data_IF_528168035598
#
_entry.id   IF_528168035598
#
_cell.length_a   1.000
_cell.length_b   1.000
_cell.length_c   1.000
_cell.angle_alpha   90.00
_cell.angle_beta   90.00
_cell.angle_gamma   90.00
#
_symmetry.space_group_name_H-M   'P 1'
#
loop_
_entity.id
_entity.type
_entity.pdbx_description
1 polymer ?
#
# COMPACT_ATOMS: atom_id res chain seq x y z
N UNK A 1 -29.18 24.61 11.48
CA UNK A 1 -27.51 24.25 9.97
C UNK A 1 -26.37 23.35 11.19
N UNK A 2 -26.48 22.18 10.39
CA UNK A 2 -25.39 21.06 11.45
C UNK A 2 -23.97 21.20 10.31
N UNK A 3 -23.31 21.86 11.17
CA UNK A 3 -21.46 22.14 10.74
C UNK A 3 -21.29 20.99 10.06
N UNK A 4 -21.19 20.85 8.71
CA UNK A 4 -20.39 20.32 8.12
C UNK A 4 -18.78 19.55 8.46
N UNK A 5 -19.24 18.26 9.46
CA UNK A 5 -17.48 18.26 10.09
C UNK A 5 -16.69 18.39 8.27
N UNK A 6 -15.71 18.95 8.33
CA UNK A 6 -14.61 18.97 7.45
C UNK A 6 -14.06 18.08 7.61
N UNK A 7 -13.98 16.90 6.66
CA UNK A 7 -13.42 15.56 6.28
C UNK A 7 -12.11 16.64 6.22
N UNK A 8 -10.89 15.89 7.31
CA UNK A 8 -9.71 16.40 7.02
C UNK A 8 -8.59 15.59 5.69
N UNK A 9 -9.78 14.67 5.05
CA UNK A 9 -8.74 13.67 4.25
C UNK A 9 -9.75 13.17 2.78
N UNK A 10 -9.45 13.11 1.66
CA UNK A 10 -10.11 12.33 0.89
C UNK A 10 -9.10 11.49 -0.10
N UNK A 11 -9.54 10.58 -0.58
CA UNK A 11 -8.52 9.66 -1.80
C UNK A 11 -9.32 10.01 -3.18
N UNK A 12 -8.43 10.53 -3.90
CA UNK A 12 -9.09 11.08 -5.19
C UNK A 12 -8.09 9.85 -6.04
N UNK A 13 -8.68 10.14 -7.45
CA UNK A 13 -7.88 9.45 -8.04
C UNK A 13 -8.17 10.05 -9.66
N UNK A 14 -7.88 9.93 -10.64
CA UNK A 14 -7.68 10.48 -12.04
C UNK A 14 -7.69 9.37 -12.88
N UNK A 15 -9.02 9.25 -13.78
CA UNK A 15 -9.76 8.50 -14.62
C UNK A 15 -9.25 8.81 -15.98
N UNK A 16 -8.73 8.49 -16.29
CA UNK A 16 -7.47 8.53 -17.63
C UNK A 16 -9.06 8.03 -18.87
N UNK A 17 -9.88 7.52 -19.21
CA UNK A 17 -11.08 6.99 -20.07
C UNK A 17 -11.35 8.46 -19.94
N UNK A 18 -12.69 8.87 -18.67
CA UNK A 18 -13.23 9.75 -18.67
C UNK A 18 -12.50 11.14 -18.88
N UNK A 19 -11.38 11.25 -18.44
CA UNK A 19 -10.71 12.65 -18.25
C UNK A 19 -10.75 13.59 -17.20
N UNK A 20 -11.25 12.77 -15.81
CA UNK A 20 -11.76 13.16 -14.64
C UNK A 20 -10.93 12.97 -13.77
N UNK A 21 -11.02 13.59 -12.52
CA UNK A 21 -11.09 13.80 -10.72
C UNK A 21 -12.05 13.05 -10.44
N UNK A 22 -12.11 11.80 -9.33
CA UNK A 22 -12.91 10.84 -8.99
C UNK A 22 -12.86 10.84 -7.63
N UNK A 23 -13.69 10.65 -6.79
CA UNK A 23 -12.94 10.07 -5.17
C UNK A 23 -13.28 8.60 -5.01
N UNK A 24 -12.85 7.89 -3.78
CA UNK A 24 -12.72 6.45 -3.50
C UNK A 24 -13.60 7.26 -2.43
N UNK A 25 -13.83 5.98 -1.92
CA UNK A 25 -15.31 6.24 -0.37
C UNK A 25 -14.19 6.26 0.64
N UNK A 26 -14.12 7.19 1.63
CA UNK A 26 -13.70 6.87 2.65
C UNK A 26 -13.26 5.99 3.59
N UNK A 27 -12.90 5.22 4.33
CA UNK A 27 -12.48 4.21 5.43
C UNK A 27 -12.74 4.69 6.29
N UNK A 28 -13.47 4.57 7.41
CA UNK A 28 -14.25 5.33 8.39
C UNK A 28 -12.97 4.56 9.41
N UNK A 29 -12.57 4.87 10.70
CA UNK A 29 -11.80 4.28 11.79
C UNK A 29 -12.80 3.97 12.82
N UNK A 30 -13.91 4.69 12.82
CA UNK A 30 -14.86 4.98 14.09
C UNK A 30 -14.64 6.61 14.39
N UNK A 31 -16.21 6.80 15.17
CA UNK A 31 -16.69 8.49 15.37
C UNK A 31 -14.84 9.05 16.42
N UNK A 32 -14.38 8.30 16.78
CA UNK A 32 -13.34 9.11 18.29
C UNK A 32 -12.04 9.05 17.17
N UNK A 33 -11.63 7.61 16.38
CA UNK A 33 -10.48 7.80 16.30
C UNK A 33 -10.41 8.48 14.81
N UNK A 34 -11.61 8.94 14.24
CA UNK A 34 -11.66 9.47 12.60
C UNK A 34 -11.59 10.92 13.24
N UNK A 35 -12.40 11.46 14.81
CA UNK A 35 -11.81 12.83 15.28
C UNK A 35 -10.11 13.00 14.79
N UNK A 36 -9.24 12.41 15.91
CA UNK A 36 -8.04 12.41 15.93
C UNK A 36 -7.08 12.30 14.72
N UNK A 37 -7.67 12.10 13.38
CA UNK A 37 -6.90 12.47 12.48
C UNK A 37 -7.42 13.84 11.63
N UNK A 38 -8.90 14.29 11.80
CA UNK A 38 -9.16 15.71 11.64
C UNK A 38 -8.67 16.75 12.23
N UNK A 39 -8.00 16.27 13.69
CA UNK A 39 -6.80 17.32 14.30
C UNK A 39 -5.32 17.53 13.67
N UNK A 40 -5.11 16.61 12.92
CA UNK A 40 -3.75 16.77 12.99
C UNK A 40 -2.94 18.15 11.92
N UNK A 41 -4.39 18.79 11.36
CA UNK A 41 -3.55 20.24 10.78
C UNK A 41 -3.11 21.39 11.59
N UNK A 42 -2.56 21.09 13.21
CA UNK A 42 -2.35 22.14 13.70
C UNK A 42 -1.31 21.73 15.00
N UNK A 43 0.06 21.14 14.52
CA UNK A 43 1.16 20.84 14.63
C UNK A 43 1.15 20.08 16.24
N UNK A 44 2.12 19.49 16.08
CA UNK A 44 2.90 18.02 17.00
C UNK A 44 1.96 16.94 17.64
N UNK A 45 1.04 16.36 16.93
CA UNK A 45 0.61 15.05 17.39
C UNK A 45 -0.13 13.72 16.21
N UNK A 46 1.46 13.26 15.97
CA UNK A 46 1.56 11.78 16.50
C UNK A 46 0.65 10.32 15.42
N UNK A 47 -0.35 10.80 14.71
CA UNK A 47 -0.88 10.15 13.56
C UNK A 47 -0.76 10.30 11.93
N UNK A 48 -0.02 9.76 11.16
CA UNK A 48 0.33 9.53 10.09
C UNK A 48 -0.66 8.74 9.32
N UNK A 49 -1.16 8.98 8.36
CA UNK A 49 -2.18 8.56 7.12
C UNK A 49 -1.51 8.40 5.95
N UNK A 50 -1.44 7.57 5.24
CA UNK A 50 -0.79 7.44 4.12
C UNK A 50 -1.47 6.47 3.24
N UNK A 51 -1.46 6.28 1.47
CA UNK A 51 -1.71 5.45 1.16
C UNK A 51 -0.43 4.24 0.28
N UNK A 52 -0.43 3.25 0.15
CA UNK A 52 0.49 2.60 0.07
C UNK A 52 -0.68 0.82 -1.17
N UNK A 53 -0.10 0.22 -2.50
CA UNK A 53 -0.60 -0.36 -2.97
C UNK A 53 0.18 -1.70 -2.40
N UNK A 54 -0.60 -2.56 -1.97
CA UNK A 54 -0.18 -3.99 -1.09
C UNK A 54 -1.16 -5.16 -2.04
N UNK A 55 -0.50 -6.03 -2.03
CA UNK A 55 -0.97 -7.49 -2.76
C UNK A 55 -2.18 -6.57 -4.15
N UNK A 56 -1.54 -6.07 -4.98
CA UNK A 56 -2.61 -5.40 -5.94
C UNK A 56 -3.86 -4.48 -5.50
N UNK A 57 -3.74 -4.43 -4.26
CA UNK A 57 -4.90 -3.88 -3.72
C UNK A 57 -4.23 -2.52 -3.31
N UNK A 58 -5.82 -1.21 -3.15
CA UNK A 58 -5.28 -0.20 -2.56
C UNK A 58 -5.93 -0.25 -1.18
N UNK A 59 -4.82 0.18 -0.36
CA UNK A 59 -4.12 0.38 1.25
C UNK A 59 -4.37 1.65 1.60
N UNK A 60 -4.85 1.95 2.98
CA UNK A 60 -4.94 2.79 3.71
C UNK A 60 -3.69 2.61 5.04
N UNK A 61 -2.82 3.21 5.29
CA UNK A 61 -2.08 3.05 6.18
C UNK A 61 -2.12 3.69 7.44
N UNK A 62 -1.88 3.82 8.88
CA UNK A 62 -1.95 4.71 9.52
C UNK A 62 -1.22 4.29 11.07
N UNK A 63 -0.25 5.48 11.62
CA UNK A 63 0.03 5.57 12.75
C UNK A 63 -0.77 6.10 14.11
N UNK A 64 -0.78 4.50 14.95
CA UNK A 64 -1.95 4.90 16.00
C UNK A 64 -1.05 5.21 17.40
N UNK A 65 -1.14 6.17 17.49
CA UNK A 65 -0.37 6.20 19.40
C UNK A 65 1.23 6.41 19.27
N UNK A 66 1.94 6.41 18.00
CA UNK A 66 3.10 5.71 18.14
C UNK A 66 3.85 4.39 18.32
N UNK A 67 2.48 3.67 18.47
CA UNK A 67 2.78 2.28 19.35
C UNK A 67 1.96 1.01 18.15
N UNK A 68 1.38 1.49 17.40
CA UNK A 68 1.45 0.74 15.99
C UNK A 68 0.99 1.08 14.47
N UNK A 69 1.29 0.63 13.46
CA UNK A 69 0.74 0.68 12.26
C UNK A 69 -0.62 -0.37 12.08
N UNK A 70 -1.71 0.28 11.99
CA UNK A 70 -2.93 -0.40 11.27
C UNK A 70 -2.43 -0.03 9.53
N UNK A 71 -2.65 -1.25 8.82
CA UNK A 71 -2.89 -1.38 7.29
C UNK A 71 -4.10 -2.11 7.02
N UNK A 72 -5.30 -1.07 6.32
CA UNK A 72 -6.41 -1.63 5.46
C UNK A 72 -6.61 -1.97 4.29
N UNK A 73 -7.06 -2.30 4.00
CA UNK A 73 -6.92 -2.75 2.22
C UNK A 73 -8.77 -2.62 1.70
N UNK A 74 -9.03 -2.46 0.58
CA UNK A 74 -10.35 -2.60 -0.26
C UNK A 74 -10.15 -3.36 -0.79
N UNK A 75 -11.33 -4.17 -0.65
CA UNK A 75 -11.65 -5.27 -1.07
C UNK A 75 -12.12 -5.53 -2.64
N UNK A 76 -13.22 -4.67 -2.70
CA UNK A 76 -13.70 -4.25 -3.40
C UNK A 76 -14.28 -2.25 -3.83
N UNK A 77 -13.36 -2.06 -5.06
CA UNK A 77 -12.74 -0.43 -5.25
C UNK A 77 -13.96 -0.09 -5.43
N UNK A 78 -14.17 1.51 -4.59
CA UNK A 78 -15.63 1.95 -4.87
C UNK A 78 -17.14 1.71 -3.98
N UNK A 79 -16.27 0.53 -3.14
CA UNK A 79 -17.13 0.08 -2.05
C UNK A 79 -16.96 0.96 -0.59
N UNK A 80 -17.50 1.74 -0.09
CA UNK A 80 -16.80 2.00 1.78
C UNK A 80 -16.91 0.31 2.64
N UNK A 81 -17.98 -0.20 2.53
CA UNK A 81 -18.09 -1.36 2.72
C UNK A 81 -16.82 -2.50 2.79
N UNK A 82 -16.40 -2.29 1.58
CA UNK A 82 -15.38 -3.26 1.24
C UNK A 82 -13.61 -2.94 2.17
N UNK A 83 -13.44 -2.10 2.80
CA UNK A 83 -12.62 -1.44 3.68
C UNK A 83 -12.28 -2.76 4.62
N UNK A 84 -11.50 -3.38 4.86
CA UNK A 84 -11.13 -4.43 6.07
C UNK A 84 -9.63 -4.53 6.33
N UNK A 85 -9.28 -4.63 7.70
CA UNK A 85 -8.16 -4.53 8.42
C UNK A 85 -7.45 -5.62 7.97
N UNK A 86 -6.45 -5.75 7.17
CA UNK A 86 -5.21 -6.45 6.63
C UNK A 86 -4.14 -6.67 7.72
N UNK A 87 -3.66 -5.88 8.28
CA UNK A 87 -2.90 -5.90 9.49
C UNK A 87 -2.37 -5.21 10.56
N UNK A 88 -2.05 -5.37 11.52
CA UNK A 88 -1.61 -4.90 12.41
C UNK A 88 0.25 -4.88 12.98
N UNK A 89 0.86 -3.92 12.91
CA UNK A 89 2.12 -3.91 12.88
C UNK A 89 2.67 -3.17 14.24
N UNK A 90 3.30 -3.96 15.45
CA UNK A 90 3.52 -3.25 16.49
C UNK A 90 4.63 -2.16 16.38
N UNK A 91 4.89 -0.97 16.75
CA UNK A 91 6.12 -0.32 16.72
C UNK A 91 7.50 -1.17 17.75
N UNK A 92 8.64 -1.12 17.21
CA UNK A 92 9.99 -1.26 17.84
C UNK A 92 9.87 0.09 18.58
N UNK A 93 10.12 0.26 19.80
CA UNK A 93 10.71 1.22 20.97
C UNK A 93 11.43 1.85 19.81
N UNK A 94 11.61 3.36 19.58
CA UNK A 94 12.21 4.13 18.95
C UNK A 94 12.55 4.10 17.44
N UNK A 95 11.58 4.10 16.78
CA UNK A 95 10.73 4.37 15.46
C UNK A 95 9.67 4.98 15.17
N UNK A 96 9.83 6.29 14.63
CA UNK A 96 9.07 7.30 14.49
C UNK A 96 8.32 7.24 13.33
N UNK A 97 8.42 6.81 12.41
CA UNK A 97 7.96 6.56 10.87
C UNK A 97 8.13 5.47 10.19
N UNK A 98 6.71 4.32 10.14
CA UNK A 98 7.16 3.19 9.73
C UNK A 98 5.90 3.02 8.82
N UNK A 99 6.70 3.46 7.16
CA UNK A 99 6.08 3.11 5.74
C UNK A 99 6.01 1.26 5.19
N UNK A 100 4.46 0.97 5.03
CA UNK A 100 4.71 -0.67 4.38
C UNK A 100 5.28 -0.17 3.21
N UNK A 101 6.10 -1.28 2.70
CA UNK A 101 6.60 -0.93 0.90
C UNK A 101 5.64 -1.81 0.02
N UNK A 102 5.58 -3.51 0.90
CA UNK A 102 5.38 -4.11 -0.40
C UNK A 102 5.43 -5.43 0.94
N UNK A 103 4.12 -6.34 0.47
CA UNK A 103 4.00 -7.96 0.73
C UNK A 103 4.44 -9.41 -0.01
N UNK A 104 5.60 -9.69 0.51
CA UNK A 104 6.46 -10.69 -0.27
C UNK A 104 5.40 -11.87 -0.18
N UNK A 105 5.83 -12.67 -0.71
CA UNK A 105 5.07 -14.12 -1.18
C UNK A 105 4.67 -14.79 -0.25
N UNK A 106 5.77 -14.75 0.92
CA UNK A 106 5.45 -15.56 2.13
C UNK A 106 4.39 -14.76 3.35
N UNK A 107 3.71 -13.97 2.75
CA UNK A 107 3.10 -13.25 3.82
C UNK A 107 3.65 -12.07 4.78
N UNK A 108 5.21 -11.99 4.48
CA UNK A 108 6.06 -10.69 5.52
C UNK A 108 5.90 -9.75 4.78
N UNK A 109 6.26 -8.49 5.87
CA UNK A 109 5.68 -6.77 4.67
C UNK A 109 7.49 -6.56 5.12
N UNK A 110 7.66 -5.59 3.61
CA UNK A 110 8.62 -5.01 3.92
C UNK A 110 8.17 -3.34 4.24
N UNK A 111 8.93 -3.19 5.45
CA UNK A 111 8.28 -1.75 5.90
C UNK A 111 10.34 -0.59 5.75
N UNK A 112 9.98 0.58 5.42
CA UNK A 112 10.77 1.51 5.66
C UNK A 112 10.72 2.12 6.92
N UNK A 113 11.74 2.71 7.15
CA UNK A 113 11.36 2.95 9.11
C UNK A 113 12.29 4.36 8.93
N UNK A 114 11.60 5.10 8.99
CA UNK A 114 12.74 7.06 9.29
C UNK A 114 13.27 7.33 8.39
N UNK A 115 13.24 7.18 7.09
CA UNK A 115 13.80 7.34 5.82
C UNK A 115 15.49 5.83 6.04
N UNK A 116 15.74 5.66 6.75
CA UNK A 116 17.37 5.17 7.37
C UNK A 116 17.70 3.34 7.14
N UNK A 117 16.22 2.97 7.56
CA UNK A 117 16.00 1.65 7.49
C UNK A 117 15.36 0.81 6.49
N UNK A 118 15.19 -0.34 5.93
CA UNK A 118 14.41 -1.45 5.62
C UNK A 118 14.51 -2.75 6.26
N UNK A 119 13.52 -2.74 6.70
CA UNK A 119 13.11 -3.85 7.75
C UNK A 119 12.42 -4.93 7.25
N UNK A 120 12.14 -6.39 7.21
CA UNK A 120 11.30 -6.96 7.12
C UNK A 120 9.69 -7.40 8.48
N UNK A 121 9.10 -7.02 7.85
CA UNK A 121 8.27 -7.99 9.32
C UNK A 121 7.57 -9.13 8.75
N UNK A 122 7.52 -9.91 9.72
CA UNK A 122 6.76 -11.75 9.83
C UNK A 122 5.57 -11.13 10.85
N UNK A 123 4.59 -11.59 10.48
CA UNK A 123 2.96 -11.53 10.78
C UNK A 123 2.97 -12.68 12.21
N UNK A 124 3.73 -13.48 11.61
CA UNK A 124 3.52 -15.01 12.21
C UNK A 124 3.71 -15.06 13.51
N UNK A 125 5.12 -14.65 13.52
CA UNK A 125 5.94 -15.01 14.72
C UNK A 125 6.10 -13.29 15.47
N UNK A 126 5.63 -12.41 14.96
CA UNK A 126 5.91 -10.57 15.48
C UNK A 126 6.77 -10.45 15.57
N UNK A 127 7.78 -10.83 14.16
CA UNK A 127 9.39 -10.38 14.58
C UNK A 127 9.95 -9.02 13.09
N UNK A 128 11.05 -8.45 13.51
CA UNK A 128 11.86 -7.71 12.86
C UNK A 128 13.09 -8.43 12.10
N UNK A 129 13.26 -8.20 10.95
CA UNK A 129 15.07 -8.82 10.18
C UNK A 129 15.09 -7.13 9.30
N UNK A 130 16.10 -6.80 10.04
CA UNK A 130 16.94 -5.95 9.01
C UNK A 130 17.40 -6.59 8.04
N UNK A 131 16.86 -5.83 6.51
CA UNK A 131 17.32 -5.76 5.40
C UNK A 131 18.72 -4.96 5.38
N UNK A 132 18.70 -3.85 5.40
CA UNK A 132 19.59 -3.51 4.76
C UNK A 132 19.06 -1.68 6.09
N UNK A 133 20.63 -1.44 6.36
CA UNK A 133 20.75 -0.28 6.87
C UNK A 133 21.25 0.80 6.22
N UNK A 134 21.13 1.94 5.76
CA UNK A 134 21.77 3.10 5.62
C UNK A 134 22.02 4.00 6.46
N UNK A 135 23.67 4.81 6.84
CA UNK A 135 23.91 5.16 8.04
C UNK A 135 23.44 6.47 8.18
N UNK A 136 23.95 6.84 9.53
CA UNK A 136 23.21 7.94 10.43
C UNK A 136 22.70 9.53 10.13
N UNK A 137 23.66 9.55 9.00
CA UNK A 137 23.75 11.04 8.55
C UNK A 137 22.68 11.55 7.05
N UNK A 138 22.36 10.03 6.49
CA UNK A 138 21.85 10.59 4.99
C UNK A 138 20.64 9.79 4.94
N UNK A 139 19.59 9.95 5.14
CA UNK A 139 18.11 9.77 4.59
C UNK A 139 17.72 8.82 3.50
N UNK A 140 17.15 8.00 3.02
CA UNK A 140 16.75 7.58 1.45
C UNK A 140 15.36 7.74 1.75
N UNK A 141 14.44 7.66 0.32
CA UNK A 141 13.53 7.85 -0.14
C UNK A 141 12.90 6.43 -0.92
N UNK A 142 12.11 5.23 -0.22
CA UNK A 142 11.87 4.19 -1.28
C UNK A 142 10.34 4.79 -2.05
N UNK A 143 10.82 4.08 -3.11
CA UNK A 143 9.27 3.97 -4.08
C UNK A 143 9.65 2.90 -4.87
N UNK A 144 8.37 1.93 -4.63
CA UNK A 144 8.19 0.53 -5.04
C UNK A 144 7.84 0.89 -6.97
N UNK A 145 8.57 0.26 -7.65
CA UNK A 145 8.28 -0.13 -9.03
C UNK A 145 7.54 -0.85 -9.29
N UNK A 146 6.45 -1.25 -9.86
CA UNK A 146 5.62 -1.85 -10.82
C UNK A 146 5.75 -1.51 -12.12
N UNK A 147 5.97 -2.37 -13.36
CA UNK A 147 6.43 -2.18 -14.44
C UNK A 147 5.08 -2.55 -14.92
N UNK A 148 4.95 -1.49 -15.78
CA UNK A 148 3.09 -1.01 -16.36
C UNK A 148 3.20 -1.44 -17.88
N UNK A 149 2.30 -1.63 -18.70
CA UNK A 149 2.89 -2.10 -20.05
C UNK A 149 1.71 -1.23 -20.58
N UNK A 150 1.82 0.31 -20.40
CA UNK A 150 0.67 1.04 -20.82
C UNK A 150 1.27 1.74 -22.03
N UNK A 151 0.97 1.57 -23.17
CA UNK A 151 1.68 1.78 -24.56
C UNK A 151 0.46 3.19 -24.52
N UNK A 152 1.56 4.03 -24.40
CA UNK A 152 0.66 5.60 -24.67
C UNK A 152 0.93 5.79 -26.03
N UNK A 153 -0.23 5.51 -26.81
CA UNK A 153 -0.33 5.78 -27.68
C UNK A 153 0.52 7.01 -28.69
N UNK A 154 1.47 6.94 -29.14
CA UNK A 154 2.17 7.52 -29.98
C UNK A 154 2.83 6.15 -31.43
N UNK A 155 2.07 6.60 -31.93
CA UNK A 155 1.78 5.68 -33.83
C UNK A 155 2.83 5.06 -33.61
N UNK A 156 2.30 3.21 -33.16
CA UNK A 156 3.56 2.51 -32.76
C UNK A 156 4.12 1.40 -33.74
N UNK A 157 5.80 1.60 -33.78
CA UNK A 157 6.32 0.87 -34.90
C UNK A 157 6.06 -0.74 -34.00
N UNK A 158 6.04 -1.31 -35.68
CA UNK A 158 5.37 -2.92 -35.04
C UNK A 158 6.36 -4.01 -34.61
N UNK A 159 7.87 -3.29 -34.00
CA UNK A 159 8.50 -4.32 -33.42
C UNK A 159 7.79 -3.92 -31.91
N UNK A 160 7.40 -2.96 -31.51
CA UNK A 160 6.96 -3.13 -30.40
C UNK A 160 5.53 -3.90 -29.97
N UNK A 161 4.97 -4.10 -30.65
CA UNK A 161 3.54 -4.91 -31.00
C UNK A 161 4.42 -6.28 -30.39
N UNK A 162 5.28 -6.59 -31.22
CA UNK A 162 6.05 -8.10 -31.26
C UNK A 162 6.32 -8.39 -30.11
N UNK A 163 7.07 -6.92 -29.23
CA UNK A 163 7.65 -7.37 -27.96
C UNK A 163 6.76 -7.27 -26.72
N UNK A 164 5.33 -7.24 -27.02
CA UNK A 164 4.70 -6.89 -26.27
C UNK A 164 3.57 -8.40 -25.93
N UNK A 165 3.39 -9.01 -27.44
CA UNK A 165 2.78 -10.50 -27.42
C UNK A 165 3.77 -10.90 -27.08
N UNK A 166 5.43 -11.36 -26.91
CA UNK A 166 6.43 -11.85 -26.40
C UNK A 166 6.37 -12.29 -25.12
N UNK A 167 5.93 -10.65 -24.73
CA UNK A 167 5.78 -10.62 -22.77
C UNK A 167 4.84 -11.54 -22.28
N UNK A 168 3.70 -10.84 -23.00
CA UNK A 168 1.98 -11.69 -22.42
C UNK A 168 2.58 -12.99 -22.67
N UNK A 169 2.85 -13.77 -23.41
CA UNK A 169 3.25 -14.71 -23.51
C UNK A 169 4.03 -15.65 -22.76
N UNK A 170 4.98 -15.02 -22.31
CA UNK A 170 5.69 -15.09 -20.95
C UNK A 170 5.31 -15.14 -19.72
N UNK A 171 4.40 -14.21 -19.31
CA UNK A 171 3.75 -14.29 -18.02
C UNK A 171 2.53 -14.87 -18.08
N UNK A 172 1.72 -15.16 -19.40
CA UNK A 172 0.72 -16.23 -19.19
C UNK A 172 1.31 -17.84 -19.53
N UNK A 173 2.83 -17.99 -19.52
CA UNK A 173 3.21 -19.14 -19.52
C UNK A 173 3.74 -19.49 -17.72
N UNK A 174 4.22 -18.43 -17.06
CA UNK A 174 4.81 -18.29 -15.67
C UNK A 174 3.19 -18.88 -15.04
N UNK A 175 1.94 -17.93 -15.37
CA UNK A 175 1.07 -18.16 -14.70
C UNK A 175 0.00 -19.23 -15.02
N UNK A 176 0.68 -20.56 -16.33
CA UNK A 176 0.24 -22.00 -16.24
C UNK A 176 1.53 -22.98 -15.64
N UNK A 177 2.67 -22.44 -15.22
CA UNK A 177 3.34 -23.12 -14.71
C UNK A 177 2.65 -23.34 -13.07
N UNK A 178 2.66 -22.59 -12.72
CA UNK A 178 2.06 -22.05 -11.18
C UNK A 178 0.80 -23.16 -11.20
N UNK A 179 -0.03 -23.00 -12.42
CA UNK A 179 -1.16 -23.87 -12.52
C UNK A 179 -1.10 -25.33 -12.67
N UNK A 180 0.24 -25.70 -13.08
CA UNK A 180 0.13 -27.23 -13.42
C UNK A 180 0.76 -27.37 -12.35
N UNK A 181 2.09 -26.86 -11.29
CA UNK A 181 2.56 -27.47 -10.34
C UNK A 181 1.31 -27.66 -8.96
N UNK A 182 0.54 -27.52 -9.03
CA UNK A 182 -0.83 -27.91 -7.90
C UNK A 182 -0.14 -27.64 -6.64
N UNK A 183 0.10 -26.23 -6.63
CA UNK A 183 -0.06 -26.10 -5.35
C UNK A 183 -1.07 -25.39 -5.27
N UNK A 184 -1.60 -26.07 -4.65
CA UNK A 184 -3.13 -26.52 -3.12
C UNK A 184 -2.54 -25.84 -2.12
N UNK A 185 -3.31 -24.95 -1.51
CA UNK A 185 -3.22 -24.83 -0.18
C UNK A 185 -4.41 -23.70 0.55
N UNK A 186 -5.93 -24.38 -0.24
CA UNK A 186 -6.04 -24.99 0.84
C UNK A 186 -6.77 -23.75 2.02
N UNK A 187 -7.48 -23.77 2.40
CA UNK A 187 -8.19 -23.28 3.49
C UNK A 187 -8.25 -24.61 4.65
N UNK A 188 -8.45 -24.17 6.37
CA UNK A 188 -9.02 -24.66 7.31
C UNK A 188 -8.76 -23.62 8.23
#
# INVERSE_FOLDING_TARGET
MASKELCSWVIVYFDLVEDKLKEVPRLSFGDEDDKKIDLVGFGDGDEMIDLVVLRECLCVYRCVDREKVEIWEMKEYGKKESWTKLIVIPYLIDLQCLKPLFFTNNGEVLIEVDNRKILVYDPKDSTFRNVRSYGDFSGFRVVTYVESLLFLNGDADGDVQRQHQAYLERRNMKGRYNRKLGVCNASD
#
